data_IF_448332159792
#
_entry.id   IF_448332159792
#
_cell.length_a   1.000
_cell.length_b   1.000
_cell.length_c   1.000
_cell.angle_alpha   90.00
_cell.angle_beta   90.00
_cell.angle_gamma   90.00
#
_symmetry.space_group_name_H-M   'P 1'
#
loop_
_entity.id
_entity.type
_entity.pdbx_description
1 polymer ?
#
# COMPACT_ATOMS: atom_id res chain seq x y z
N UNK A 1 4.20 12.80 1.83
CA UNK A 1 3.82 11.30 0.88
C UNK A 1 4.49 10.55 1.57
N UNK A 2 3.40 9.95 2.67
CA UNK A 2 4.00 8.65 3.41
C UNK A 2 5.24 7.55 2.69
N UNK A 3 5.44 6.79 3.44
CA UNK A 3 6.27 5.97 2.73
C UNK A 3 5.38 4.08 3.65
N UNK A 4 5.52 2.88 2.27
CA UNK A 4 5.34 1.52 3.02
C UNK A 4 6.50 1.02 2.44
N UNK A 5 7.32 0.60 3.52
CA UNK A 5 8.31 -0.44 3.71
C UNK A 5 8.30 -2.02 3.52
N UNK A 6 8.88 -2.58 2.21
CA UNK A 6 8.43 -4.13 2.72
C UNK A 6 9.78 -4.63 2.67
N UNK A 7 10.44 -5.27 4.26
CA UNK A 7 10.92 -5.82 4.28
C UNK A 7 12.94 -4.89 4.15
N UNK A 8 13.04 -5.29 3.04
CA UNK A 8 14.77 -4.62 2.84
C UNK A 8 14.44 -3.69 1.35
N UNK A 9 13.54 -3.75 0.72
CA UNK A 9 12.99 -3.35 -0.69
C UNK A 9 13.28 -1.77 -0.25
N UNK A 10 13.39 -0.81 -1.54
CA UNK A 10 12.87 0.59 -1.38
C UNK A 10 11.42 0.67 -0.84
N UNK A 11 11.38 2.40 -0.17
CA UNK A 11 10.08 2.68 0.36
C UNK A 11 9.36 2.82 -1.16
N UNK A 12 7.89 2.51 -0.69
CA UNK A 12 6.80 3.11 -1.82
C UNK A 12 6.01 3.93 -1.76
N UNK A 13 6.22 5.14 -1.97
CA UNK A 13 6.02 6.25 -1.29
C UNK A 13 4.09 6.40 -2.42
N UNK A 14 3.57 6.49 -1.11
CA UNK A 14 1.70 6.53 -1.06
C UNK A 14 1.47 8.03 -0.02
N UNK A 15 0.39 8.86 -1.08
CA UNK A 15 -0.14 9.59 -0.43
C UNK A 15 -0.81 9.46 1.19
N UNK A 16 -0.49 10.33 2.37
CA UNK A 16 -0.57 9.78 3.64
C UNK A 16 -2.15 9.23 3.91
N UNK A 17 -3.21 10.18 3.40
CA UNK A 17 -4.46 9.45 3.35
C UNK A 17 -4.43 8.65 2.99
N UNK A 18 -4.32 7.80 1.50
CA UNK A 18 -3.73 6.83 0.76
C UNK A 18 -3.44 5.43 1.95
N UNK A 19 -2.34 6.01 2.24
CA UNK A 19 -1.48 4.84 2.96
C UNK A 19 -2.17 4.39 4.13
N UNK A 20 -2.79 5.67 5.06
CA UNK A 20 -3.41 4.88 5.92
C UNK A 20 -4.90 4.04 5.32
N UNK A 21 -5.74 4.34 4.36
CA UNK A 21 -6.81 3.58 4.17
C UNK A 21 -5.96 1.92 4.33
N UNK A 22 -4.60 2.22 3.02
CA UNK A 22 -4.22 1.26 2.88
C UNK A 22 -3.60 0.29 4.06
N UNK A 23 -3.00 0.81 4.84
CA UNK A 23 -2.45 -0.05 6.38
C UNK A 23 -3.60 -0.86 7.08
N UNK A 24 -4.63 0.02 6.70
CA UNK A 24 -6.40 -0.33 8.14
C UNK A 24 -6.36 -2.14 6.97
N UNK A 25 -6.77 -2.04 5.41
CA UNK A 25 -6.35 -3.03 4.32
C UNK A 25 -5.56 -4.42 4.56
N UNK A 26 -4.54 -3.52 4.36
CA UNK A 26 -3.75 -4.80 4.73
C UNK A 26 -3.55 -5.39 6.09
N UNK A 27 -3.58 -4.56 7.47
CA UNK A 27 -3.52 -5.17 8.84
C UNK A 27 -5.20 -6.01 8.75
N UNK A 28 -6.16 -5.70 8.12
CA UNK A 28 -7.06 -6.41 8.03
C UNK A 28 -7.38 -7.67 7.53
N UNK A 29 -6.08 -8.03 6.70
CA UNK A 29 -6.54 -9.18 5.93
C UNK A 29 -5.34 -10.43 6.61
N UNK A 30 -4.43 -9.60 7.10
CA UNK A 30 -2.70 -10.00 7.90
C UNK A 30 -3.52 -10.91 8.84
N UNK A 31 -5.01 -9.70 9.42
CA UNK A 31 -5.59 -10.51 10.73
C UNK A 31 -6.16 -11.33 10.47
N UNK A 32 -6.94 -12.03 9.45
CA UNK A 32 -7.59 -12.98 8.76
C UNK A 32 -6.77 -14.20 8.79
N UNK A 33 -5.05 -13.83 8.29
CA UNK A 33 -4.42 -14.85 7.63
C UNK A 33 -4.45 -14.83 6.37
N UNK A 34 -4.89 -13.80 5.54
CA UNK A 34 -5.27 -13.59 4.00
C UNK A 34 -3.69 -12.77 3.37
N UNK A 35 -3.08 -13.90 2.95
CA UNK A 35 -1.66 -13.08 2.15
C UNK A 35 -2.58 -12.57 0.33
N UNK A 36 -1.73 -11.71 0.20
CA UNK A 36 -2.85 -10.83 -1.05
C UNK A 36 -1.60 -10.41 -1.73
N UNK A 37 -1.34 -10.09 -2.91
CA UNK A 37 -0.48 -9.29 -3.58
C UNK A 37 -1.04 -7.27 -3.54
N UNK A 38 0.25 -7.11 -3.62
CA UNK A 38 -0.07 -5.38 -3.66
C UNK A 38 0.62 -4.75 -4.83
N UNK A 39 -0.12 -3.91 -5.85
CA UNK A 39 0.53 -3.01 -6.56
C UNK A 39 -0.05 -1.72 -6.62
N UNK A 40 1.17 -1.40 -7.27
CA UNK A 40 1.25 0.28 -7.75
C UNK A 40 1.63 0.75 -9.09
N UNK A 41 1.22 2.03 -9.58
CA UNK A 41 1.69 2.28 -11.01
C UNK A 41 2.34 3.32 -10.45
N UNK A 42 3.71 3.80 -11.44
CA UNK A 42 4.73 4.85 -11.61
C UNK A 42 5.81 4.36 -9.95
N UNK A 43 6.77 4.45 -10.79
CA UNK A 43 7.33 3.78 -9.21
C UNK A 43 7.65 5.06 -8.25
N UNK A 44 7.47 5.16 -7.17
CA UNK A 44 7.42 5.99 -5.85
C UNK A 44 9.14 6.09 -6.10
N UNK A 45 9.54 7.28 -5.93
CA UNK A 45 11.28 7.56 -5.90
C UNK A 45 11.75 6.98 -5.21
N UNK A 46 12.83 5.81 -5.94
CA UNK A 46 13.24 4.45 -4.79
C UNK A 46 14.29 5.34 -4.32
N UNK A 47 14.29 6.14 -3.23
CA UNK A 47 15.93 6.73 -2.52
C UNK A 47 16.48 5.26 -2.26
N UNK A 48 18.18 5.27 -3.12
CA UNK A 48 18.82 4.33 -2.47
C UNK A 48 18.69 3.00 -3.63
N UNK A 49 17.91 2.45 -4.13
CA UNK A 49 18.25 1.53 -5.06
C UNK A 49 18.97 2.24 -6.62
N UNK A 50 20.54 1.86 -6.15
CA UNK A 50 21.27 1.79 -7.27
C UNK A 50 21.23 0.87 -8.59
N UNK A 51 20.45 0.46 -8.64
CA UNK A 51 20.60 -0.73 -9.04
C UNK A 51 19.38 -0.54 -10.42
N UNK A 52 18.48 0.36 -10.54
CA UNK A 52 17.28 0.87 -11.86
C UNK A 52 17.34 2.20 -12.56
N UNK A 53 18.09 2.19 -13.31
CA UNK A 53 18.31 3.56 -13.94
C UNK A 53 17.28 3.90 -15.15
N UNK A 54 15.75 3.58 -14.78
CA UNK A 54 15.16 3.42 -15.27
C UNK A 54 13.73 3.33 -14.83
N UNK A 55 13.00 4.76 -14.41
CA UNK A 55 11.55 4.72 -13.33
C UNK A 55 11.17 3.28 -13.94
N UNK A 56 10.63 1.94 -13.34
CA UNK A 56 10.01 0.88 -13.09
C UNK A 56 8.49 1.50 -13.67
N UNK A 57 7.52 1.10 -14.22
CA UNK A 57 5.95 2.02 -14.65
C UNK A 57 5.05 1.30 -14.01
N UNK A 58 5.66 -0.25 -13.39
CA UNK A 58 4.47 -0.93 -12.88
C UNK A 58 5.30 -1.74 -11.56
N UNK A 59 5.11 -1.69 -10.32
CA UNK A 59 5.60 -2.78 -8.87
C UNK A 59 4.38 -3.65 -8.73
N UNK A 60 4.95 -4.66 -7.69
CA UNK A 60 4.20 -5.81 -6.77
C UNK A 60 5.04 -6.11 -5.84
N UNK A 61 4.36 -6.40 -5.07
CA UNK A 61 4.64 -7.09 -3.56
C UNK A 61 3.58 -8.32 -3.28
N UNK A 62 4.42 -9.39 -2.57
CA UNK A 62 3.73 -10.37 -2.08
C UNK A 62 3.28 -10.06 -0.69
N UNK A 63 2.06 -9.71 0.10
CA UNK A 63 2.27 -9.69 1.56
C UNK A 63 1.53 -11.08 2.29
N UNK A 64 2.23 -10.84 3.29
CA UNK A 64 1.47 -12.31 4.45
C UNK A 64 1.91 -12.23 5.55
N UNK A 65 1.44 -12.97 6.54
CA UNK A 65 1.62 -12.68 7.88
C UNK A 65 3.10 -12.58 8.78
N UNK A 66 4.49 -13.08 7.63
CA UNK A 66 5.82 -13.28 8.11
C UNK A 66 6.39 -12.12 7.10
N UNK A 67 5.34 -10.96 6.63
CA UNK A 67 5.87 -10.28 5.86
C UNK A 67 6.58 -9.39 7.00
N UNK A 68 7.59 -8.25 6.86
CA UNK A 68 7.97 -7.28 7.51
C UNK A 68 7.56 -6.03 6.82
N UNK A 69 6.60 -5.09 7.52
CA UNK A 69 5.88 -4.22 6.76
C UNK A 69 6.35 -2.80 8.18
N UNK A 70 6.85 -1.84 7.33
CA UNK A 70 6.83 -0.68 8.07
C UNK A 70 5.95 0.25 7.52
N UNK A 71 5.03 1.15 7.82
CA UNK A 71 4.14 2.19 7.76
C UNK A 71 5.18 3.62 8.55
N UNK A 72 5.63 4.65 7.06
CA UNK A 72 5.84 5.44 7.51
C UNK A 72 5.20 6.95 7.20
N UNK A 73 4.85 8.14 7.68
CA UNK A 73 4.20 9.27 7.00
C UNK A 73 4.90 10.27 7.25
N UNK A 74 4.52 11.34 6.66
CA UNK A 74 5.15 12.57 6.23
C UNK A 74 4.48 13.41 7.65
N UNK A 75 2.97 13.32 6.87
CA UNK A 75 1.94 13.99 7.82
C UNK A 75 0.60 13.21 8.27
N UNK A 76 0.76 12.74 9.58
CA UNK A 76 -0.40 11.29 10.39
C UNK A 76 -1.51 12.94 10.19
N UNK A 77 -2.38 12.57 9.17
CA UNK A 77 -3.80 12.95 9.77
C UNK A 77 -4.66 12.73 10.97
N UNK A 78 -5.37 13.32 11.28
CA UNK A 78 -6.52 12.77 12.28
C UNK A 78 -7.84 12.58 11.92
N UNK A 79 -8.07 12.87 10.75
CA UNK A 79 -9.49 12.58 10.10
C UNK A 79 -9.80 10.73 9.97
N UNK A 80 -11.42 10.73 10.53
CA UNK A 80 -11.81 9.31 10.33
C UNK A 80 -11.60 8.82 9.12
N UNK A 81 -10.93 7.29 9.06
CA UNK A 81 -10.96 6.71 8.05
C UNK A 81 -12.22 6.70 7.51
N UNK A 82 -12.27 6.44 6.36
CA UNK A 82 -13.55 6.35 4.96
C UNK A 82 -13.52 5.08 5.15
N UNK A 83 -14.86 4.75 5.39
CA UNK A 83 -15.69 3.32 5.67
C UNK A 83 -15.86 2.62 4.30
N UNK A 84 -16.41 3.61 3.29
CA UNK A 84 -16.78 3.16 1.87
C UNK A 84 -15.42 3.13 1.20
N UNK A 85 -14.08 3.56 1.07
CA UNK A 85 -12.88 3.23 0.60
C UNK A 85 -12.03 1.86 1.20
N UNK A 86 -12.55 1.67 2.43
CA UNK A 86 -12.09 0.26 2.90
C UNK A 86 -12.42 -0.75 2.54
N UNK A 87 -13.96 -0.51 2.24
CA UNK A 87 -14.52 -1.52 1.85
C UNK A 87 -14.35 -1.87 0.04
N UNK A 88 -13.82 -0.43 -0.48
CA UNK A 88 -13.66 -0.94 -1.63
C UNK A 88 -12.82 -1.24 -1.99
N UNK A 89 -11.28 -0.93 -1.11
CA UNK A 89 -9.89 -1.53 -1.47
C UNK A 89 -10.16 -2.80 -0.60
N UNK A 90 -10.95 -3.41 0.43
CA UNK A 90 -10.65 -4.69 0.57
C UNK A 90 -11.11 -5.69 -0.35
N UNK A 91 -12.68 -5.28 -1.31
CA UNK A 91 -13.07 -6.00 -2.64
C UNK A 91 -11.97 -5.75 -3.59
N UNK A 92 -11.46 -5.26 -3.67
CA UNK A 92 -10.24 -4.92 -5.01
C UNK A 92 -8.99 -5.79 -4.84
N UNK A 93 -8.58 -5.74 -3.46
CA UNK A 93 -7.50 -6.90 -2.73
C UNK A 93 -8.34 -8.17 -2.83
N UNK A 94 -9.35 -8.73 -2.71
CA UNK A 94 -9.95 -10.13 -2.91
C UNK A 94 -9.68 -10.79 -4.47
N UNK A 95 -9.67 -10.09 -5.22
CA UNK A 95 -9.20 -10.54 -7.01
C UNK A 95 -8.08 -11.04 -7.04
N UNK A 96 -7.74 -11.31 -7.99
CA UNK A 96 -6.59 -11.96 -8.66
C UNK A 96 -5.89 -10.54 -9.30
N UNK A 97 -6.42 -9.70 -9.50
CA UNK A 97 -5.77 -8.33 -9.75
C UNK A 97 -4.79 -7.73 -8.21
N UNK A 98 -4.97 -8.29 -7.17
CA UNK A 98 -4.86 -7.68 -5.61
C UNK A 98 -5.01 -6.43 -4.99
N UNK A 99 -4.13 -6.07 -4.49
CA UNK A 99 -4.51 -4.95 -3.86
C UNK A 99 -3.82 -3.54 -4.72
N UNK A 100 -4.96 -2.90 -4.93
CA UNK A 100 -4.17 -1.26 -5.92
C UNK A 100 -4.96 -0.27 -4.79
N UNK A 101 -4.11 1.19 -4.72
CA UNK A 101 -4.57 2.23 -4.36
C UNK A 101 -5.78 2.56 -5.34
N UNK A 102 -6.58 2.45 -5.08
CA UNK A 102 -7.74 3.12 -5.67
C UNK A 102 -8.22 4.81 -5.32
N UNK A 103 -9.31 5.50 -6.17
CA UNK A 103 -9.20 7.02 -5.96
C UNK A 103 -10.22 6.94 -4.61
N UNK A 104 -10.20 7.85 -3.79
CA UNK A 104 -11.36 8.31 -2.51
C UNK A 104 -12.67 8.50 -3.13
N UNK A 105 -13.61 7.39 -2.69
CA UNK A 105 -14.85 7.35 -3.26
C UNK A 105 -15.81 8.54 -2.61
N UNK A 106 -16.71 9.11 -2.71
CA UNK A 106 -17.51 9.91 -2.39
C UNK A 106 -17.97 9.49 -0.92
N UNK A 107 -18.28 9.97 0.06
CA UNK A 107 -18.73 9.10 1.58
C UNK A 107 -20.15 9.54 1.57
#
# INVERSE_FOLDING_TARGET
MGQLIYGIAPAIEIDDRALRHTEAVIISKLRRNESFSFHWDGEPDVGEDVAIERRGTHGSIWVSKSSSLYFSYDEYSTEPLNRAWIDLLLRAAATPAGLRVLPEPAA
#
